data_IF_566160507862
#
_entry.id   IF_566160507862
#
_cell.length_a   1.000
_cell.length_b   1.000
_cell.length_c   1.000
_cell.angle_alpha   90.00
_cell.angle_beta   90.00
_cell.angle_gamma   90.00
#
_symmetry.space_group_name_H-M   'P 1'
#
loop_
_entity.id
_entity.type
_entity.pdbx_description
1 polymer ?
#
# COMPACT_ATOMS: atom_id res chain seq x y z
N UNK A 1 -8.89 43.13 -4.63
CA UNK A 1 -10.10 42.54 -5.28
C UNK A 1 -9.83 41.10 -4.38
N UNK A 2 -11.33 40.85 -3.60
CA UNK A 2 -11.26 39.57 -2.71
C UNK A 2 -11.48 38.61 -3.65
N UNK A 3 -10.48 37.63 -3.62
CA UNK A 3 -10.43 36.29 -3.63
C UNK A 3 -10.81 35.39 -2.76
N UNK A 4 -12.66 34.96 -3.25
CA UNK A 4 -13.35 34.29 -2.52
C UNK A 4 -12.91 32.97 -2.46
N UNK A 5 -12.10 32.75 -1.28
CA UNK A 5 -11.61 31.50 -0.61
C UNK A 5 -12.69 30.59 -1.26
N UNK A 6 -12.70 29.85 -2.28
CA UNK A 6 -13.60 28.35 -1.90
C UNK A 6 -13.64 27.52 -1.07
N UNK A 7 -14.52 27.39 -0.29
CA UNK A 7 -14.49 26.64 0.67
C UNK A 7 -14.01 24.88 0.31
N UNK A 8 -12.72 24.69 0.40
CA UNK A 8 -12.96 23.22 -0.29
C UNK A 8 -13.46 22.16 0.77
N UNK A 9 -14.39 21.60 1.00
CA UNK A 9 -15.14 20.79 1.32
C UNK A 9 -14.38 19.47 1.18
N UNK A 10 -13.95 18.61 2.56
CA UNK A 10 -13.05 17.78 2.36
C UNK A 10 -13.98 16.36 3.02
N UNK A 11 -15.41 16.36 3.16
CA UNK A 11 -16.54 15.33 3.63
C UNK A 11 -16.54 14.19 2.80
N UNK A 12 -16.48 14.44 0.99
CA UNK A 12 -16.16 13.44 -0.17
C UNK A 12 -14.96 13.27 -0.62
N UNK A 13 -13.62 13.71 0.54
CA UNK A 13 -12.41 13.59 -0.29
C UNK A 13 -12.37 12.02 0.40
N UNK A 14 -11.74 11.16 -1.26
CA UNK A 14 -10.75 9.91 -0.68
C UNK A 14 -10.15 10.28 -0.67
N UNK A 15 -9.34 8.94 -0.14
CA UNK A 15 -7.98 8.81 0.18
C UNK A 15 -7.26 9.92 0.70
N UNK A 16 -8.09 11.17 1.54
CA UNK A 16 -7.54 12.08 2.37
C UNK A 16 -6.58 11.26 3.80
N UNK A 17 -5.24 12.42 3.01
CA UNK A 17 -4.07 11.92 4.29
C UNK A 17 -3.34 13.47 4.48
N UNK A 18 -3.64 14.15 5.49
CA UNK A 18 -2.84 15.06 5.74
C UNK A 18 -1.60 15.49 5.75
N UNK A 19 -0.89 16.19 5.30
CA UNK A 19 0.81 16.04 4.58
C UNK A 19 0.64 17.77 5.01
N UNK A 20 2.09 17.97 5.52
CA UNK A 20 2.60 17.32 6.70
C UNK A 20 1.94 16.80 8.12
N UNK A 21 2.12 16.20 8.57
CA UNK A 21 0.88 15.43 9.62
C UNK A 21 1.21 16.40 10.92
N UNK A 22 1.82 17.39 11.18
CA UNK A 22 1.72 18.39 12.00
C UNK A 22 0.60 19.35 11.62
N UNK A 23 -0.32 19.32 10.39
CA UNK A 23 -1.51 20.01 10.27
C UNK A 23 -2.56 19.18 10.66
N UNK A 24 -2.29 18.39 11.82
CA UNK A 24 -3.58 17.33 12.69
C UNK A 24 -3.50 17.53 14.01
N UNK A 25 -4.28 18.04 14.80
CA UNK A 25 -4.29 18.02 16.35
C UNK A 25 -4.84 16.93 16.69
N UNK A 26 -4.45 16.97 17.67
CA UNK A 26 -5.80 15.20 18.50
C UNK A 26 -5.89 15.91 19.43
N UNK A 27 -6.93 15.99 20.31
CA UNK A 27 -7.64 16.38 21.81
C UNK A 27 -8.51 15.96 22.59
N UNK A 28 -8.49 15.36 23.63
CA UNK A 28 -9.27 14.80 24.26
C UNK A 28 -10.88 15.53 24.25
N UNK A 29 -11.64 15.04 24.82
CA UNK A 29 -13.21 15.66 24.44
C UNK A 29 -14.03 14.56 25.21
N UNK A 30 -14.47 14.99 26.38
CA UNK A 30 -15.58 14.79 27.19
C UNK A 30 -16.79 15.05 26.60
N UNK A 31 -17.21 15.90 25.92
CA UNK A 31 -18.65 16.45 25.47
C UNK A 31 -18.98 15.35 24.49
N UNK A 32 -20.81 15.71 24.12
CA UNK A 32 -21.31 15.37 22.85
C UNK A 32 -20.29 14.91 21.92
N UNK A 33 -19.70 13.99 20.70
CA UNK A 33 -19.71 13.63 19.43
C UNK A 33 -20.44 14.22 18.84
N UNK A 34 -21.31 15.13 18.56
CA UNK A 34 -22.14 15.66 17.18
C UNK A 34 -21.23 16.12 16.48
N UNK A 35 -22.37 16.85 15.45
CA UNK A 35 -22.18 17.89 14.57
C UNK A 35 -22.16 18.82 15.28
N UNK A 36 -23.32 19.17 15.80
CA UNK A 36 -24.22 20.08 16.33
C UNK A 36 -23.06 20.89 17.71
N UNK A 37 -22.29 20.05 18.18
CA UNK A 37 -21.59 20.09 19.62
C UNK A 37 -20.46 20.60 19.25
N UNK A 38 -19.71 19.70 18.25
CA UNK A 38 -18.45 19.80 17.81
C UNK A 38 -18.54 21.51 16.93
N UNK A 39 -19.09 21.54 16.46
CA UNK A 39 -19.36 23.14 15.69
C UNK A 39 -19.18 23.76 16.08
N UNK A 40 -20.29 24.15 17.40
CA UNK A 40 -20.30 25.12 18.54
C UNK A 40 -19.56 25.17 19.54
N UNK A 41 -18.45 24.34 19.47
CA UNK A 41 -17.34 24.31 20.36
C UNK A 41 -16.32 25.25 19.62
N UNK A 42 -15.74 24.16 18.45
CA UNK A 42 -14.87 25.03 17.61
C UNK A 42 -15.26 26.04 17.19
N UNK A 43 -16.18 26.48 16.71
CA UNK A 43 -16.57 28.00 16.10
C UNK A 43 -16.40 29.22 17.34
N UNK A 44 -16.28 28.84 18.47
CA UNK A 44 -15.76 29.57 19.72
C UNK A 44 -14.67 29.84 19.90
N UNK A 45 -13.44 28.91 19.07
CA UNK A 45 -11.75 28.73 19.64
C UNK A 45 -11.30 28.89 18.21
N UNK A 46 -9.89 29.59 18.74
CA UNK A 46 -8.62 29.39 17.72
C UNK A 46 -8.33 28.47 17.58
N UNK A 47 -7.29 28.59 16.87
CA UNK A 47 -6.68 26.93 16.04
C UNK A 47 -5.30 27.55 15.72
N UNK A 48 -4.34 26.72 15.82
CA UNK A 48 -2.53 27.02 15.82
C UNK A 48 -2.61 27.51 14.14
N UNK A 49 -1.69 28.10 13.73
CA UNK A 49 -1.72 28.54 11.72
C UNK A 49 -1.33 27.20 11.21
N UNK A 50 -1.16 26.07 11.63
CA UNK A 50 -0.79 25.18 10.54
C UNK A 50 -1.99 23.78 10.94
N UNK A 51 -3.14 24.09 12.04
CA UNK A 51 -3.65 22.92 12.20
C UNK A 51 -5.08 23.11 11.26
N UNK A 52 -5.28 22.07 10.51
CA UNK A 52 -6.40 21.93 9.72
C UNK A 52 -7.35 21.05 9.95
N UNK A 53 -6.96 19.82 10.48
CA UNK A 53 -7.70 19.08 11.10
C UNK A 53 -7.29 18.75 12.67
N UNK A 54 -8.48 18.54 12.99
CA UNK A 54 -8.67 18.44 14.46
C UNK A 54 -9.35 16.15 14.82
N UNK A 55 -8.35 15.61 15.37
CA UNK A 55 -8.94 14.66 15.66
C UNK A 55 -9.43 14.61 17.20
N UNK A 56 -10.77 14.13 18.26
CA UNK A 56 -11.15 14.05 19.10
C UNK A 56 -11.07 12.92 19.24
N UNK A 57 -10.87 12.91 20.80
CA UNK A 57 -10.32 11.59 21.32
C UNK A 57 -11.60 11.60 22.66
N UNK A 58 -12.62 10.60 22.82
CA UNK A 58 -13.49 10.68 23.86
C UNK A 58 -12.57 9.50 24.73
N UNK A 59 -13.85 9.10 25.83
CA UNK A 59 -13.78 8.13 26.69
C UNK A 59 -13.89 6.35 25.98
N UNK A 60 -12.67 5.01 26.00
CA UNK A 60 -12.54 4.20 25.14
C UNK A 60 -12.08 4.50 23.66
N UNK A 61 -13.15 3.91 22.95
CA UNK A 61 -12.86 4.25 21.76
C UNK A 61 -13.41 5.32 20.53
N UNK A 62 -14.23 6.36 21.48
CA UNK A 62 -14.91 7.33 20.33
C UNK A 62 -13.91 7.95 20.12
N UNK A 63 -13.97 8.28 18.63
CA UNK A 63 -13.26 9.02 18.02
C UNK A 63 -14.17 10.21 17.00
N UNK A 64 -13.29 11.19 16.75
CA UNK A 64 -14.57 11.96 15.68
C UNK A 64 -12.97 12.77 15.24
N UNK A 65 -13.59 12.93 13.45
CA UNK A 65 -12.32 13.69 12.79
C UNK A 65 -12.73 15.04 12.17
N UNK A 66 -12.38 16.21 12.21
CA UNK A 66 -12.83 17.42 12.00
C UNK A 66 -11.97 18.03 11.08
N UNK A 67 -12.30 18.44 9.41
CA UNK A 67 -11.60 19.78 8.97
C UNK A 67 -11.96 21.07 10.17
N UNK A 68 -11.37 22.30 9.52
CA UNK A 68 -11.43 23.65 10.12
C UNK A 68 -10.74 24.52 9.26
N UNK A 69 -11.87 25.73 9.16
CA UNK A 69 -11.11 26.48 8.30
C UNK A 69 -10.61 28.01 9.28
N UNK A 70 -9.60 28.38 9.20
CA UNK A 70 -9.08 29.49 9.84
C UNK A 70 -9.62 31.24 9.39
N UNK A 71 -9.64 32.18 9.99
CA UNK A 71 -9.49 33.67 9.53
C UNK A 71 -8.41 34.03 8.67
N UNK A 72 -7.80 34.00 9.19
CA UNK A 72 -5.90 34.09 8.69
C UNK A 72 -4.87 32.94 8.98
N UNK A 73 -3.66 32.92 8.32
CA UNK A 73 -2.45 32.03 8.34
C UNK A 73 -1.26 32.33 8.81
N UNK A 74 -1.28 34.49 9.29
CA UNK A 74 0.07 34.92 9.53
C UNK A 74 -0.06 34.19 11.26
N UNK A 75 -0.62 35.11 11.88
CA UNK A 75 -0.72 34.80 13.26
C UNK A 75 -0.53 33.77 13.74
N UNK A 76 0.40 33.55 14.97
CA UNK A 76 0.49 31.93 15.66
C UNK A 76 -0.73 31.49 15.74
N UNK A 77 -1.74 32.12 16.24
CA UNK A 77 -3.26 31.63 16.17
C UNK A 77 -4.36 32.26 15.90
N UNK A 78 -5.49 31.99 14.95
CA UNK A 78 -6.44 32.54 14.34
C UNK A 78 -7.67 32.15 14.76
N UNK A 79 -8.83 32.70 14.83
CA UNK A 79 -10.38 32.16 14.82
C UNK A 79 -10.19 31.24 14.30
N UNK A 80 -10.91 30.22 14.51
CA UNK A 80 -11.91 29.10 13.55
C UNK A 80 -13.04 30.05 13.16
N UNK A 81 -13.38 29.83 11.41
CA UNK A 81 -14.44 30.31 11.15
C UNK A 81 -15.30 29.32 10.58
N UNK A 82 -14.76 28.70 10.13
CA UNK A 82 -15.89 26.93 9.52
C UNK A 82 -15.51 25.81 9.72
N UNK A 83 -16.19 24.89 9.92
CA UNK A 83 -16.10 23.30 10.87
C UNK A 83 -16.93 22.56 10.07
N UNK A 84 -15.55 21.73 9.27
CA UNK A 84 -16.52 20.35 8.60
C UNK A 84 -16.27 18.84 9.44
N UNK A 85 -17.12 18.44 10.31
CA UNK A 85 -17.09 17.53 10.33
C UNK A 85 -17.02 15.84 9.28
N UNK A 86 -16.31 15.41 9.34
CA UNK A 86 -15.55 14.14 8.08
C UNK A 86 -16.08 12.81 8.89
N UNK A 87 -15.77 12.36 9.95
CA UNK A 87 -16.26 11.35 11.08
C UNK A 87 -16.63 11.49 12.16
N UNK A 88 -17.52 10.67 12.55
CA UNK A 88 -18.07 10.34 14.08
C UNK A 88 -17.63 9.27 14.07
N UNK A 89 -17.98 9.24 15.94
CA UNK A 89 -17.54 7.73 16.42
C UNK A 89 -18.04 6.20 15.62
N UNK A 90 -19.33 6.37 14.92
CA UNK A 90 -19.70 5.50 14.20
C UNK A 90 -19.13 5.00 12.72
N UNK A 91 -18.50 5.65 12.31
CA UNK A 91 -17.37 6.46 10.97
C UNK A 91 -16.49 6.49 11.23
N UNK A 92 -15.36 6.00 12.63
CA UNK A 92 -14.33 6.45 12.67
C UNK A 92 -13.78 5.31 13.61
N UNK A 93 -12.49 5.09 13.17
CA UNK A 93 -11.88 3.77 13.36
C UNK A 93 -10.36 4.82 14.51
N UNK A 94 -10.11 3.96 15.68
CA UNK A 94 -8.73 4.57 16.05
C UNK A 94 -7.81 3.14 16.37
N UNK A 95 -6.93 2.91 15.78
CA UNK A 95 -5.57 2.30 15.83
C UNK A 95 -4.73 2.39 15.73
N UNK A 96 -3.72 1.79 16.96
CA UNK A 96 -2.63 1.84 17.55
C UNK A 96 -1.34 0.87 16.85
N UNK A 97 -0.69 1.52 16.25
CA UNK A 97 0.23 0.53 15.32
C UNK A 97 1.61 1.28 14.64
N UNK A 98 2.35 0.81 16.30
CA UNK A 98 3.74 1.57 16.45
C UNK A 98 4.41 1.65 15.82
N UNK A 99 4.23 0.08 14.59
CA UNK A 99 5.31 0.03 13.42
C UNK A 99 5.13 0.72 12.29
N UNK A 100 3.85 1.59 12.10
CA UNK A 100 3.31 2.58 11.01
C UNK A 100 3.90 3.62 11.15
N UNK A 101 4.33 3.97 10.02
CA UNK A 101 4.58 5.51 9.40
C UNK A 101 3.68 6.68 9.26
N UNK A 102 2.68 7.04 10.10
CA UNK A 102 1.35 7.77 9.91
C UNK A 102 1.48 9.27 8.35
N UNK A 103 2.92 9.09 8.45
CA UNK A 103 2.87 10.42 7.11
C UNK A 103 3.06 9.48 5.36
N UNK A 104 3.28 7.70 5.89
CA UNK A 104 3.09 7.11 4.54
C UNK A 104 1.57 7.16 4.29
N UNK A 105 0.97 7.57 3.30
CA UNK A 105 -0.34 7.36 2.54
C UNK A 105 -0.61 5.53 2.33
N UNK A 106 0.22 4.99 1.88
CA UNK A 106 0.18 3.61 1.47
C UNK A 106 0.31 2.91 2.36
N UNK A 107 0.79 3.01 3.68
CA UNK A 107 1.16 2.38 4.87
C UNK A 107 -0.27 2.54 5.67
N UNK A 108 -0.70 3.82 5.34
CA UNK A 108 -2.24 3.87 6.26
C UNK A 108 -3.48 3.48 5.41
N UNK A 109 -3.59 3.23 4.62
CA UNK A 109 -4.44 2.36 3.40
C UNK A 109 -4.07 0.76 3.35
N UNK A 110 -2.71 0.25 3.44
CA UNK A 110 -2.60 -1.03 3.55
C UNK A 110 -3.42 -1.85 4.98
N UNK A 111 -3.13 -0.49 6.19
CA UNK A 111 -3.52 -0.72 7.63
C UNK A 111 -5.05 -0.46 7.71
N UNK A 112 -5.60 0.01 6.87
CA UNK A 112 -7.34 0.60 6.66
C UNK A 112 -7.65 -0.60 6.01
N UNK A 113 -6.95 -1.74 5.12
CA UNK A 113 -7.31 -2.75 4.23
C UNK A 113 -7.67 -4.00 5.00
N UNK A 114 -6.34 -4.51 6.44
CA UNK A 114 -5.77 -5.10 6.83
C UNK A 114 -7.18 -5.50 8.08
N UNK A 115 -7.80 -4.08 8.42
CA UNK A 115 -8.38 -4.08 9.58
C UNK A 115 -9.97 -3.64 9.02
N UNK A 116 -10.36 -4.22 7.82
CA UNK A 116 -11.45 -4.03 7.17
C UNK A 116 -12.03 -2.44 7.01
N UNK A 117 -11.55 -1.77 6.89
CA UNK A 117 -11.79 -0.34 6.66
C UNK A 117 -11.85 0.14 5.07
N UNK A 118 -13.85 0.14 4.88
CA UNK A 118 -13.92 0.32 3.62
C UNK A 118 -13.71 2.04 3.37
N UNK A 119 -14.22 2.37 1.77
CA UNK A 119 -14.48 3.71 1.43
C UNK A 119 -15.29 5.02 2.33
N UNK A 120 -16.21 4.44 3.24
CA UNK A 120 -17.24 4.60 4.01
C UNK A 120 -16.83 5.26 5.45
N UNK A 121 -15.74 5.12 5.71
CA UNK A 121 -15.04 4.92 6.92
C UNK A 121 -13.82 5.69 7.01
N UNK A 122 -13.31 6.43 8.12
CA UNK A 122 -12.07 7.02 8.72
C UNK A 122 -11.05 6.47 9.35
N UNK A 123 -9.82 6.39 9.16
CA UNK A 123 -9.14 5.30 9.78
C UNK A 123 -8.21 6.26 10.70
N UNK A 124 -8.06 6.69 11.51
CA UNK A 124 -7.06 7.01 12.27
C UNK A 124 -6.23 6.60 13.02
N UNK A 125 -4.95 6.75 13.07
CA UNK A 125 -3.79 5.40 13.18
C UNK A 125 -3.03 6.62 14.15
N UNK A 126 -2.44 5.95 15.33
CA UNK A 126 -1.12 6.37 16.21
C UNK A 126 -0.21 5.67 15.70
N UNK A 127 1.02 6.14 15.22
CA UNK A 127 1.34 5.21 14.58
C UNK A 127 3.29 5.21 15.39
N UNK A 128 4.36 5.45 14.53
CA UNK A 128 5.94 5.84 14.56
C UNK A 128 5.81 7.62 15.82
N UNK A 129 6.92 7.13 16.51
CA UNK A 129 7.15 8.33 17.26
C UNK A 129 5.48 8.78 18.15
N UNK A 130 4.43 7.73 18.69
CA UNK A 130 3.27 8.14 18.44
C UNK A 130 2.62 9.12 18.11
N UNK A 131 3.27 9.35 16.48
CA UNK A 131 2.31 10.61 15.88
C UNK A 131 1.24 10.34 15.47
N UNK A 132 -0.06 10.74 15.17
CA UNK A 132 -1.54 10.68 14.71
C UNK A 132 -1.32 11.52 13.74
N UNK A 133 -1.89 10.44 12.77
CA UNK A 133 -3.05 10.89 11.19
C UNK A 133 -3.79 9.41 11.12
N UNK A 134 -4.62 10.68 10.17
CA UNK A 134 -5.89 9.71 9.86
C UNK A 134 -5.62 9.30 7.83
N UNK A 135 -6.26 8.90 7.61
CA UNK A 135 -6.92 8.40 6.35
C UNK A 135 -8.55 8.53 5.84
N UNK A 136 -8.90 9.46 5.15
CA UNK A 136 -10.50 9.87 4.92
C UNK A 136 -10.54 8.67 3.68
N UNK A 137 -12.20 7.99 3.98
CA UNK A 137 -11.93 7.39 2.48
C UNK A 137 -11.32 6.79 2.44
N UNK A 138 -10.53 5.55 2.54
CA UNK A 138 -9.73 4.93 2.07
C UNK A 138 -10.10 3.86 0.90
N UNK A 139 -9.40 4.09 -0.08
CA UNK A 139 -9.89 3.56 -1.66
C UNK A 139 -8.61 3.56 -2.16
N UNK A 140 -7.34 2.90 -1.88
CA UNK A 140 -5.94 3.11 -2.54
C UNK A 140 -6.37 2.51 -3.99
N UNK A 141 -5.37 2.88 -4.93
CA UNK A 141 -5.01 1.97 -6.15
C UNK A 141 -4.29 0.67 -5.68
N UNK A 142 -5.05 -0.32 -6.43
CA UNK A 142 -4.70 -1.77 -6.05
C UNK A 142 -3.69 -2.24 -7.29
N UNK A 143 -2.37 -2.18 -6.80
CA UNK A 143 -1.25 -2.53 -7.95
C UNK A 143 -1.44 -4.17 -7.73
N UNK A 144 -1.52 -4.96 -8.79
CA UNK A 144 -1.14 -6.22 -8.34
C UNK A 144 0.15 -6.69 -9.64
N UNK A 145 1.37 -7.05 -8.14
CA UNK A 145 2.74 -7.45 -8.73
C UNK A 145 2.22 -9.47 -9.20
N UNK A 146 2.72 -9.77 -10.25
CA UNK A 146 2.51 -10.92 -10.92
C UNK A 146 4.62 -11.06 -10.81
N UNK A 147 4.81 -11.95 -10.23
CA UNK A 147 6.24 -12.40 -9.90
C UNK A 147 6.43 -14.14 -9.80
N UNK A 148 7.65 -14.51 -10.25
CA UNK A 148 8.14 -15.78 -10.34
C UNK A 148 9.36 -15.60 -9.07
N UNK A 149 8.88 -16.61 -8.07
CA UNK A 149 9.69 -16.89 -7.00
C UNK A 149 9.69 -18.56 -6.82
N UNK A 150 11.17 -19.14 -6.27
CA UNK A 150 12.26 -18.29 -5.85
C UNK A 150 13.06 -17.16 -6.93
N UNK A 151 13.48 -16.05 -5.68
CA UNK A 151 14.30 -16.00 -4.27
C UNK A 151 12.94 -15.14 -3.51
N UNK A 152 13.46 -15.34 -2.04
CA UNK A 152 12.19 -15.18 -1.05
C UNK A 152 13.33 -14.26 -0.07
N UNK A 153 12.54 -12.89 0.25
CA UNK A 153 11.63 -12.64 -0.35
C UNK A 153 11.38 -12.38 -1.78
N UNK A 154 10.03 -12.02 -2.70
CA UNK A 154 10.22 -11.64 -3.70
C UNK A 154 10.32 -10.42 -4.71
N UNK A 155 11.69 -10.46 -5.28
CA UNK A 155 12.36 -9.22 -5.22
C UNK A 155 11.78 -8.07 -5.65
N UNK A 156 10.32 -8.10 -6.57
CA UNK A 156 9.86 -6.92 -7.29
C UNK A 156 8.43 -6.51 -6.83
N UNK A 157 8.30 -7.38 -5.67
CA UNK A 157 6.99 -7.30 -4.95
C UNK A 157 7.98 -6.28 -3.64
N UNK A 158 9.19 -6.67 -3.48
CA UNK A 158 9.78 -6.05 -2.10
C UNK A 158 10.18 -4.47 -2.79
N UNK A 159 10.68 -4.85 -4.28
CA UNK A 159 11.38 -3.52 -4.69
C UNK A 159 9.91 -2.22 -5.11
N UNK A 160 8.88 -2.84 -4.96
CA UNK A 160 7.65 -1.86 -5.30
C UNK A 160 7.08 -1.32 -3.81
N UNK A 161 7.06 -2.28 -2.64
CA UNK A 161 6.71 -2.27 -1.31
C UNK A 161 7.73 -0.78 -1.12
N UNK A 162 9.39 -1.04 -1.21
CA UNK A 162 10.20 -0.50 -0.97
C UNK A 162 9.95 0.69 -1.63
N UNK A 163 9.48 1.28 -2.65
CA UNK A 163 9.45 3.07 -3.35
C UNK A 163 8.36 3.07 -2.25
N UNK A 164 7.10 2.54 -2.28
CA UNK A 164 5.97 2.92 -1.52
C UNK A 164 6.29 3.82 -0.40
N UNK A 165 7.73 3.02 0.74
CA UNK A 165 7.83 3.72 1.52
C UNK A 165 8.46 5.16 1.84
N UNK A 166 8.54 5.68 0.65
CA UNK A 166 9.34 7.24 0.27
C UNK A 166 8.77 8.10 -0.51
N UNK A 167 8.27 7.18 -1.76
CA UNK A 167 8.10 7.95 -2.81
C UNK A 167 6.29 9.06 -2.42
N UNK A 168 6.03 10.17 -3.12
CA UNK A 168 5.34 11.07 -2.91
C UNK A 168 4.12 10.65 -3.55
N UNK A 169 3.25 9.35 -3.85
CA UNK A 169 1.97 8.65 -4.04
C UNK A 169 0.76 8.48 -3.77
N UNK A 170 -0.16 8.48 -4.22
CA UNK A 170 -1.09 8.05 -3.77
C UNK A 170 -0.80 7.13 -3.08
N UNK A 171 -2.03 6.99 -2.22
CA UNK A 171 -1.99 5.32 -1.42
C UNK A 171 -2.45 4.38 -2.48
N UNK A 172 -1.49 3.88 -2.63
CA UNK A 172 -1.14 2.44 -3.51
C UNK A 172 -1.33 1.27 -2.26
N UNK A 173 -1.97 -0.03 -2.40
CA UNK A 173 -1.86 -1.13 -2.16
C UNK A 173 -1.16 -2.07 -2.99
N UNK A 174 -0.60 -2.91 -2.85
CA UNK A 174 0.35 -4.36 -3.88
C UNK A 174 -0.92 -5.30 -3.31
N UNK A 175 -0.95 -6.12 -4.78
CA UNK A 175 -1.53 -7.09 -4.10
C UNK A 175 -0.33 -8.44 -5.06
N UNK A 176 0.14 -9.66 -4.13
CA UNK A 176 1.17 -10.55 -4.72
C UNK A 176 0.44 -11.22 -5.38
N UNK A 177 0.73 -11.53 -6.89
CA UNK A 177 0.10 -12.84 -7.51
C UNK A 177 1.45 -13.84 -8.01
N UNK A 178 1.49 -14.96 -7.43
CA UNK A 178 2.66 -15.66 -7.19
C UNK A 178 3.30 -16.85 -8.28
N UNK A 179 4.11 -16.87 -8.63
CA UNK A 179 4.12 -18.28 -9.93
C UNK A 179 5.51 -18.67 -9.01
N UNK A 180 4.95 -19.92 -8.30
CA UNK A 180 5.75 -20.53 -7.39
C UNK A 180 6.55 -21.45 -8.84
N UNK A 181 7.63 -21.89 -8.94
CA UNK A 181 9.14 -22.52 -9.62
C UNK A 181 8.72 -24.08 -8.78
N UNK A 182 8.31 -24.59 -7.70
CA UNK A 182 8.18 -25.60 -7.06
C UNK A 182 6.99 -26.09 -7.27
N UNK A 183 5.95 -25.80 -7.68
CA UNK A 183 4.45 -26.17 -8.01
C UNK A 183 5.47 -26.87 -9.49
N UNK A 184 5.56 -25.66 -10.34
CA UNK A 184 5.60 -25.97 -11.81
C UNK A 184 6.54 -26.88 -12.08
N UNK A 185 7.55 -27.48 -10.94
CA UNK A 185 8.44 -28.44 -11.32
C UNK A 185 7.33 -29.91 -10.94
N UNK A 186 6.88 -29.51 -9.70
CA UNK A 186 5.75 -30.86 -9.45
C UNK A 186 4.30 -31.07 -10.95
N UNK A 187 4.31 -30.16 -11.19
CA UNK A 187 3.42 -30.64 -12.73
C UNK A 187 4.37 -31.81 -13.78
N UNK A 188 5.86 -31.66 -13.53
CA UNK A 188 6.47 -32.76 -14.30
C UNK A 188 7.34 -33.65 -13.50
N UNK A 189 8.02 -35.14 -14.47
CA UNK A 189 8.95 -35.93 -14.13
C UNK A 189 9.59 -36.15 -14.61
N UNK A 190 10.73 -35.15 -14.94
CA UNK A 190 12.17 -35.83 -16.20
C UNK A 190 13.05 -36.03 -15.28
N UNK A 191 14.22 -36.67 -16.29
CA UNK A 191 15.16 -37.03 -15.96
C UNK A 191 16.39 -36.22 -15.10
N UNK A 192 16.09 -35.08 -15.54
CA UNK A 192 16.35 -33.96 -15.18
C UNK A 192 15.82 -32.60 -15.11
N UNK A 193 15.90 -31.69 -14.20
CA UNK A 193 15.51 -30.06 -14.61
C UNK A 193 17.05 -29.17 -15.09
N UNK A 194 16.43 -28.31 -16.05
CA UNK A 194 16.91 -26.94 -16.30
C UNK A 194 16.43 -25.96 -15.89
N UNK A 195 16.74 -24.92 -15.05
CA UNK A 195 16.06 -23.42 -14.83
C UNK A 195 17.12 -22.59 -14.85
N UNK A 196 16.93 -21.02 -15.26
CA UNK A 196 17.54 -20.43 -15.96
C UNK A 196 18.52 -20.12 -15.06
N UNK A 197 18.60 -19.96 -14.04
CA UNK A 197 19.93 -19.21 -12.48
C UNK A 197 19.74 -20.13 -11.64
N UNK A 198 21.12 -20.21 -10.93
CA UNK A 198 20.82 -20.37 -9.95
C UNK A 198 20.14 -19.38 -8.50
N UNK A 199 18.84 -19.73 -8.46
CA UNK A 199 17.94 -19.41 -7.36
C UNK A 199 17.92 -19.82 -5.94
N UNK A 200 17.73 -19.65 -5.03
CA UNK A 200 17.56 -19.70 -3.98
C UNK A 200 16.49 -20.74 -3.85
N UNK A 201 16.45 -22.12 -2.94
CA UNK A 201 15.46 -22.92 -2.96
C UNK A 201 15.70 -23.71 -4.49
N UNK A 202 16.10 -23.97 -5.43
CA UNK A 202 15.56 -25.14 -6.69
C UNK A 202 17.05 -26.47 -6.18
N UNK A 203 17.56 -26.74 -5.52
CA UNK A 203 18.54 -27.74 -5.60
C UNK A 203 17.85 -28.74 -4.70
N UNK A 204 16.81 -28.70 -4.43
CA UNK A 204 16.28 -29.86 -3.65
C UNK A 204 14.61 -30.40 -4.67
N UNK A 205 14.87 -30.28 -5.68
CA UNK A 205 14.03 -30.91 -7.03
C UNK A 205 13.80 -32.23 -7.00
N UNK A 206 13.31 -33.18 -7.29
CA UNK A 206 12.75 -34.40 -7.64
C UNK A 206 13.53 -34.95 -8.18
N UNK A 207 14.41 -34.71 -9.37
CA UNK A 207 15.76 -35.06 -10.25
C UNK A 207 17.34 -33.98 -10.16
N UNK A 208 18.01 -34.75 -10.79
CA UNK A 208 19.01 -33.20 -11.21
C UNK A 208 18.84 -32.12 -11.85
N UNK A 209 19.18 -31.22 -11.00
CA UNK A 209 19.21 -29.85 -11.59
C UNK A 209 19.73 -29.02 -11.93
N UNK A 210 20.64 -28.98 -13.02
CA UNK A 210 21.34 -28.01 -14.17
C UNK A 210 20.84 -26.51 -14.22
N UNK A 211 21.66 -25.17 -14.54
CA UNK A 211 21.77 -24.00 -14.38
C UNK A 211 22.11 -23.34 -15.71
N UNK A 212 21.16 -22.76 -16.43
CA UNK A 212 21.53 -22.60 -17.68
C UNK A 212 22.24 -21.49 -18.11
N UNK A 213 22.74 -20.51 -16.90
CA UNK A 213 23.78 -19.54 -17.10
C UNK A 213 25.19 -20.10 -16.84
N UNK A 214 24.98 -21.41 -16.11
CA UNK A 214 26.30 -21.94 -16.12
C UNK A 214 26.99 -22.74 -17.34
N UNK A 215 26.59 -23.13 -18.45
CA UNK A 215 26.16 -23.92 -19.75
C UNK A 215 26.67 -24.96 -19.90
N UNK A 216 25.66 -25.84 -18.75
CA UNK A 216 26.27 -27.54 -18.47
C UNK A 216 26.77 -28.01 -19.46
N UNK A 217 26.91 -29.38 -19.86
CA UNK A 217 26.44 -30.32 -20.69
C UNK A 217 25.28 -31.00 -20.87
N UNK A 218 24.95 -30.84 -22.51
CA UNK A 218 23.81 -31.23 -22.80
C UNK A 218 22.94 -32.33 -22.23
N UNK A 219 22.26 -32.39 -20.95
CA UNK A 219 21.62 -33.65 -20.54
C UNK A 219 20.02 -33.63 -21.62
N UNK A 220 19.15 -34.84 -21.00
CA UNK A 220 17.95 -34.98 -21.42
C UNK A 220 16.80 -33.89 -20.33
N UNK A 221 17.51 -32.69 -20.20
CA UNK A 221 16.50 -32.36 -19.58
C UNK A 221 15.05 -31.46 -19.70
N UNK A 222 13.99 -31.41 -18.11
CA UNK A 222 13.14 -30.61 -18.77
C UNK A 222 13.72 -29.00 -18.62
N UNK A 223 13.16 -28.07 -19.08
CA UNK A 223 13.25 -26.94 -18.87
C UNK A 223 12.28 -25.67 -18.16
N UNK A 224 12.31 -25.83 -17.38
CA UNK A 224 11.51 -24.36 -16.34
C UNK A 224 11.98 -23.32 -16.69
N UNK A 225 11.16 -22.17 -17.42
CA UNK A 225 11.88 -21.53 -17.88
C UNK A 225 10.93 -20.28 -19.11
N UNK A 226 11.42 -19.05 -19.19
CA UNK A 226 10.55 -18.29 -19.97
C UNK A 226 11.27 -18.25 -21.39
N UNK A 227 10.75 -17.38 -22.20
CA UNK A 227 11.09 -17.33 -23.75
C UNK A 227 13.00 -16.75 -23.80
N UNK A 228 13.04 -15.48 -22.84
CA UNK A 228 14.47 -15.47 -22.43
C UNK A 228 15.42 -16.92 -22.16
N UNK A 229 14.94 -17.65 -21.52
CA UNK A 229 15.70 -18.88 -21.32
C UNK A 229 15.16 -19.88 -22.33
N UNK A 230 14.65 -19.85 -23.10
CA UNK A 230 14.91 -20.63 -24.59
C UNK A 230 15.57 -19.91 -25.30
N UNK A 231 15.36 -18.66 -26.00
CA UNK A 231 16.35 -18.36 -26.35
C UNK A 231 18.29 -18.32 -26.19
N UNK A 232 17.80 -18.70 -24.51
CA UNK A 232 19.76 -19.03 -24.30
C UNK A 232 20.02 -20.43 -24.99
N UNK A 233 18.81 -21.13 -24.63
CA UNK A 233 19.03 -22.50 -24.70
C UNK A 233 19.52 -23.14 -26.30
N UNK A 234 18.91 -21.93 -27.27
CA UNK A 234 18.65 -22.15 -28.49
C UNK A 234 20.23 -21.81 -28.93
N UNK A 235 20.63 -20.52 -27.84
CA UNK A 235 22.08 -20.38 -28.39
C UNK A 235 23.09 -21.05 -27.94
N UNK A 236 23.40 -21.71 -27.17
CA UNK A 236 23.86 -22.86 -26.61
C UNK A 236 23.82 -24.17 -26.68
N UNK A 237 22.84 -24.90 -27.21
CA UNK A 237 22.56 -26.36 -27.64
C UNK A 237 21.92 -26.54 -28.87
N UNK A 238 21.75 -25.65 -29.51
CA UNK A 238 21.01 -25.44 -31.11
C UNK A 238 19.83 -26.15 -31.47
N UNK A 239 19.30 -26.39 -30.08
CA UNK A 239 17.77 -26.87 -30.25
C UNK A 239 16.96 -26.09 -28.77
N UNK A 240 15.70 -27.41 -28.60
CA UNK A 240 14.36 -26.64 -27.38
C UNK A 240 14.55 -27.86 -27.13
N UNK A 241 14.69 -27.35 -25.77
CA UNK A 241 14.21 -28.94 -24.89
C UNK A 241 12.16 -28.82 -24.13
N UNK A 242 11.54 -29.60 -23.66
CA UNK A 242 10.70 -29.68 -23.25
C UNK A 242 10.51 -28.89 -22.50
N UNK A 243 9.29 -27.90 -21.95
CA UNK A 243 9.10 -26.06 -21.46
C UNK A 243 8.24 -26.50 -20.82
N UNK A 244 8.35 -26.27 -19.34
CA UNK A 244 7.36 -25.71 -18.47
C UNK A 244 7.79 -24.32 -18.69
N UNK A 245 6.45 -23.34 -18.49
CA UNK A 245 6.29 -21.73 -19.01
C UNK A 245 6.15 -21.47 -17.05
N UNK A 246 7.11 -20.20 -17.17
CA UNK A 246 7.23 -19.38 -16.07
C UNK A 246 6.97 -17.90 -16.19
N UNK A 247 7.30 -17.59 -17.53
CA UNK A 247 6.99 -15.67 -17.76
C UNK A 247 5.70 -15.00 -17.27
N UNK A 248 5.95 -14.45 -16.07
CA UNK A 248 5.06 -13.16 -15.64
C UNK A 248 3.88 -13.25 -16.71
N UNK A 249 4.60 -12.47 -18.20
CA UNK A 249 4.13 -12.05 -18.48
C UNK A 249 3.01 -12.51 -19.46
N UNK A 250 3.35 -13.87 -19.65
CA UNK A 250 2.40 -15.37 -20.64
C UNK A 250 1.31 -15.58 -19.23
N UNK A 251 1.72 -15.99 -17.90
CA UNK A 251 0.73 -16.35 -17.16
C UNK A 251 0.18 -15.27 -16.82
N UNK A 252 -0.31 -14.14 -16.78
CA UNK A 252 -0.68 -12.91 -16.60
C UNK A 252 -1.63 -12.42 -17.98
N UNK A 253 -1.29 -12.49 -18.68
CA UNK A 253 -2.21 -12.51 -19.89
C UNK A 253 -2.30 -11.09 -20.41
N UNK A 254 -3.15 -10.50 -21.08
CA UNK A 254 -4.10 -9.40 -21.01
C UNK A 254 -4.64 -9.10 -19.53
N UNK A 255 -4.20 -8.08 -18.88
CA UNK A 255 -4.67 -7.43 -17.95
C UNK A 255 -5.81 -5.78 -17.47
N UNK A 256 -6.63 -5.58 -17.49
CA UNK A 256 -6.97 -4.54 -17.76
C UNK A 256 -6.66 -3.68 -15.81
N UNK A 257 -6.70 -4.58 -15.12
CA UNK A 257 -6.31 -3.59 -13.71
C UNK A 257 -4.75 -3.30 -13.86
N UNK A 258 -4.41 -2.36 -12.96
CA UNK A 258 -2.87 -2.39 -13.18
C UNK A 258 -2.16 -3.15 -12.81
N UNK A 259 -0.91 -3.71 -13.16
CA UNK A 259 -0.24 -4.81 -12.71
C UNK A 259 1.06 -4.56 -13.13
N UNK A 260 2.45 -4.65 -12.55
CA UNK A 260 3.58 -4.97 -12.90
C UNK A 260 3.89 -6.77 -12.84
N UNK A 261 4.85 -6.66 -13.70
CA UNK A 261 5.47 -8.09 -14.16
C UNK A 261 6.80 -8.10 -14.51
#
# INVERSE_FOLDING_TARGET
>A
MSQLTQIQSWKSAKNLVPLPYRRVSVQHYDGPMTVDAITTLLLSREAYRRTDFIVFRGEGTETAVVAITRAESEPLFSQITSVEVLALPDTCVYARCPDIDPANRSALAQTGYELGIGPESTLVVEGLYDHVNFIHHPNPLVIRVVEVAPPEPPKLYGLAQQVLKYADLPPIRLELERIEVLDLAKSVQPSAYLVPCRSGGLDDLSAPVYFLDQRPERHAWTMIGCERSLQFHRHFYGDEPPRVEMCPRRIAGERKEPTLL
#
